data_IF_914421609934
#
_entry.id   IF_914421609934
#
_cell.length_a   1.000
_cell.length_b   1.000
_cell.length_c   1.000
_cell.angle_alpha   90.00
_cell.angle_beta   90.00
_cell.angle_gamma   90.00
#
_symmetry.space_group_name_H-M   'P 1'
#
loop_
_entity.id
_entity.type
_entity.pdbx_description
1 polymer ?
#
# COMPACT_ATOMS: atom_id res chain seq x y z
N UNK A 1 10.28 -8.18 3.76
CA UNK A 1 9.46 -8.91 4.45
C UNK A 1 8.35 -9.12 4.38
N UNK A 2 6.93 -9.54 4.24
CA UNK A 2 5.77 -9.64 3.66
C UNK A 2 4.94 -9.05 4.95
N UNK A 3 4.39 -7.76 5.13
CA UNK A 3 3.75 -7.11 6.49
C UNK A 3 2.31 -6.82 5.78
N UNK A 4 1.67 -6.82 6.89
CA UNK A 4 -0.07 -5.97 6.63
C UNK A 4 0.36 -4.56 7.28
N UNK A 5 -0.75 -3.72 6.35
CA UNK A 5 -0.92 -2.40 6.29
C UNK A 5 -2.10 -2.54 5.93
N UNK A 6 -2.66 -1.13 6.44
CA UNK A 6 -3.99 -0.53 6.11
C UNK A 6 -3.34 0.90 5.40
N UNK A 7 -4.05 0.96 4.47
CA UNK A 7 -4.36 2.91 2.99
C UNK A 7 -4.97 3.20 4.35
N UNK A 8 -3.76 4.21 4.47
CA UNK A 8 -4.77 5.74 4.84
C UNK A 8 -4.93 7.05 4.16
N UNK A 9 -4.33 7.02 2.98
CA UNK A 9 -4.34 7.55 1.81
C UNK A 9 -4.21 7.46 0.60
N UNK A 10 -4.17 7.59 -0.92
CA UNK A 10 -3.94 7.47 -1.80
C UNK A 10 -3.20 8.55 -2.64
N UNK A 11 -2.35 8.79 -2.74
CA UNK A 11 -1.44 10.14 -3.47
C UNK A 11 -1.83 10.39 -4.89
N UNK A 12 -2.41 9.16 -5.54
CA UNK A 12 -3.22 8.75 -6.89
C UNK A 12 -3.97 8.10 -7.37
N UNK A 13 -4.93 8.41 -8.34
CA UNK A 13 -6.29 8.03 -8.33
C UNK A 13 -6.00 6.30 -9.01
N UNK A 14 -6.36 5.55 -8.23
CA UNK A 14 -6.53 4.48 -8.73
C UNK A 14 -6.99 3.77 -9.95
N UNK A 15 -6.36 2.84 -10.86
CA UNK A 15 -7.16 2.87 -12.44
C UNK A 15 -7.97 2.00 -12.10
N UNK A 16 -8.68 1.40 -13.20
CA UNK A 16 -9.81 0.93 -13.43
C UNK A 16 -9.87 -0.21 -13.23
N UNK A 17 -10.66 -0.63 -11.86
CA UNK A 17 -10.70 -2.03 -11.47
C UNK A 17 -9.77 -2.38 -10.36
N UNK A 18 -8.90 -1.58 -10.11
CA UNK A 18 -7.32 -1.55 -8.91
C UNK A 18 -8.56 -1.92 -7.68
N UNK A 19 -8.09 -3.30 -6.89
CA UNK A 19 -8.44 -3.49 -5.51
C UNK A 19 -7.94 -2.25 -4.36
N UNK A 20 -7.18 -1.52 -4.45
CA UNK A 20 -6.63 -0.94 -3.70
C UNK A 20 -7.96 0.90 -3.18
N UNK A 21 -8.21 0.33 -1.94
CA UNK A 21 -9.08 1.82 -1.68
C UNK A 21 -8.25 2.30 0.08
N UNK A 22 -8.53 3.88 0.54
CA UNK A 22 -8.82 4.16 1.84
C UNK A 22 -9.51 3.22 2.80
N UNK A 23 -8.46 2.86 3.64
CA UNK A 23 -9.11 1.45 4.63
C UNK A 23 -9.03 0.18 4.36
N UNK A 24 -8.69 0.12 3.39
CA UNK A 24 -8.25 -1.30 2.54
C UNK A 24 -7.01 -1.81 3.57
N UNK A 25 -7.14 -3.48 4.16
CA UNK A 25 -6.11 -3.75 4.76
C UNK A 25 -5.83 -5.30 3.49
N UNK A 26 -4.20 -4.84 3.15
CA UNK A 26 -3.37 -5.78 2.21
C UNK A 26 -1.75 -6.16 2.85
N UNK A 27 -1.71 -6.78 1.95
CA UNK A 27 -0.45 -7.96 1.98
C UNK A 27 1.08 -6.96 1.41
N UNK A 28 1.80 -6.47 1.83
CA UNK A 28 2.89 -6.18 1.26
C UNK A 28 3.95 -6.10 1.50
N UNK A 29 5.59 -5.97 0.48
CA UNK A 29 6.91 -6.27 1.03
C UNK A 29 7.20 -4.77 1.64
N UNK A 30 7.53 -5.23 3.18
CA UNK A 30 8.22 -4.22 3.63
C UNK A 30 9.94 -4.03 3.30
N UNK A 31 9.82 -2.47 3.35
CA UNK A 31 11.19 -2.00 3.04
C UNK A 31 11.48 -1.02 5.10
N UNK A 32 11.72 -1.86 5.98
CA UNK A 32 11.95 -1.07 7.14
C UNK A 32 12.83 -0.15 6.90
N UNK A 33 13.81 -0.17 6.13
CA UNK A 33 14.79 1.07 6.28
C UNK A 33 14.53 2.15 5.72
N UNK A 34 13.55 2.35 4.58
CA UNK A 34 12.87 3.73 4.02
C UNK A 34 11.86 3.71 4.60
N UNK A 35 11.40 2.83 5.61
CA UNK A 35 9.57 2.82 6.16
C UNK A 35 8.89 3.03 4.91
N UNK A 36 8.62 2.31 4.12
CA UNK A 36 8.01 1.72 3.21
C UNK A 36 6.85 0.45 3.05
N UNK A 37 6.03 0.67 2.39
CA UNK A 37 5.72 -0.81 1.93
C UNK A 37 5.13 -0.50 0.33
N UNK A 38 6.05 -1.73 -0.45
CA UNK A 38 5.51 -2.03 -1.83
C UNK A 38 4.38 -2.60 -2.08
N UNK A 39 3.67 -2.95 -2.90
CA UNK A 39 2.53 -3.49 -3.06
C UNK A 39 1.81 -3.04 -4.80
N UNK A 40 1.57 -4.41 -5.32
CA UNK A 40 1.57 -4.49 -7.10
C UNK A 40 -0.08 -4.97 -6.53
N UNK A 41 -0.88 -4.19 -6.96
CA UNK A 41 -2.45 -3.85 -7.61
C UNK A 41 -3.07 -5.43 -8.23
N UNK A 42 -3.89 -5.94 -8.67
CA UNK A 42 -4.93 -7.28 -9.14
C UNK A 42 -4.51 -6.73 -10.43
N UNK A 43 -4.73 -5.41 -10.85
CA UNK A 43 -4.79 -4.92 -12.51
C UNK A 43 -3.04 -4.46 -13.03
N UNK A 44 -1.95 -4.54 -12.06
CA UNK A 44 -0.29 -5.00 -12.29
C UNK A 44 0.11 -3.55 -11.71
N UNK A 45 -0.62 -2.96 -10.99
CA UNK A 45 0.06 -1.12 -10.70
C UNK A 45 0.76 -1.59 -9.57
N UNK A 46 1.78 -0.88 -9.84
CA UNK A 46 2.74 -0.97 -8.54
C UNK A 46 2.53 0.65 -7.58
N UNK A 47 2.36 -0.15 -6.16
CA UNK A 47 2.09 1.19 -5.34
C UNK A 47 3.25 1.07 -4.07
N UNK A 48 3.50 2.54 -3.34
CA UNK A 48 4.01 2.22 -2.67
C UNK A 48 3.69 3.46 -1.82
N UNK A 49 3.42 2.79 -0.67
CA UNK A 49 3.22 3.27 1.03
C UNK A 49 3.87 3.67 1.79
N UNK A 50 3.60 4.85 2.41
CA UNK A 50 4.85 5.67 3.59
C UNK A 50 4.50 5.02 4.92
N UNK A 51 5.33 4.50 6.11
CA UNK A 51 4.46 4.13 7.10
C UNK A 51 3.98 5.67 7.97
N UNK A 52 3.19 5.55 8.91
CA UNK A 52 2.33 6.73 9.43
C UNK A 52 2.44 7.73 8.52
N UNK A 53 2.22 8.01 7.33
CA UNK A 53 1.79 8.85 6.06
C UNK A 53 0.64 8.27 5.26
N UNK A 54 1.05 7.33 4.50
CA UNK A 54 -0.35 7.34 3.42
C UNK A 54 -0.80 5.84 3.87
N UNK A 55 0.07 5.21 5.48
CA UNK A 55 -0.59 3.55 5.26
C UNK A 55 -0.09 3.50 6.91
N UNK A 56 -0.60 2.68 7.41
CA UNK A 56 -0.25 2.52 9.07
C UNK A 56 -0.01 0.30 8.97
N UNK A 57 1.19 0.06 9.75
CA UNK A 57 1.23 -1.46 9.69
C UNK A 57 0.29 -2.07 10.94
N UNK A 58 -0.37 -3.23 10.31
CA UNK A 58 -1.15 -3.95 11.32
C UNK A 58 -0.57 -4.94 11.71
#
# INVERSE_FOLDING_TARGET
MSKKFEVLELADNPKQHSEIAVGGIYWGELDEQEKRIFYTDCVGTDWVFYINDTCKLV
#
